data_IF_453823042085
#
_entry.id   IF_453823042085
#
_cell.length_a   1.000
_cell.length_b   1.000
_cell.length_c   1.000
_cell.angle_alpha   90.00
_cell.angle_beta   90.00
_cell.angle_gamma   90.00
#
_symmetry.space_group_name_H-M   'P 1'
#
loop_
_entity.id
_entity.type
_entity.pdbx_description
1 polymer ?
#
# COMPACT_ATOMS: atom_id res chain seq x y z
N UNK A 1 10.35 -14.68 -18.95
CA UNK A 1 9.29 -15.26 -18.26
C UNK A 1 8.15 -14.29 -18.23
N UNK A 2 7.54 -14.89 -19.50
CA UNK A 2 6.35 -14.11 -19.40
C UNK A 2 5.41 -14.77 -18.30
N UNK A 3 5.36 -14.27 -16.95
CA UNK A 3 4.51 -14.35 -15.97
C UNK A 3 2.90 -13.95 -16.17
N UNK A 4 2.18 -15.01 -16.39
CA UNK A 4 0.38 -14.87 -16.45
C UNK A 4 0.44 -14.07 -15.07
N UNK A 5 -0.87 -12.96 -15.02
CA UNK A 5 -1.08 -11.95 -14.44
C UNK A 5 -1.83 -13.22 -12.95
N UNK A 6 -1.50 -12.61 -11.70
CA UNK A 6 -1.99 -13.78 -10.93
C UNK A 6 -3.60 -14.00 -11.15
N UNK A 7 -4.08 -14.83 -11.23
CA UNK A 7 -5.86 -15.41 -11.20
C UNK A 7 -6.36 -14.66 -9.82
N UNK A 8 -7.18 -13.65 -10.89
CA UNK A 8 -8.46 -12.85 -9.56
C UNK A 8 -9.26 -13.61 -9.05
N UNK A 9 -9.31 -13.75 -7.70
CA UNK A 9 -10.17 -14.43 -7.21
C UNK A 9 -11.63 -13.93 -7.32
N UNK A 10 -12.49 -15.23 -7.39
CA UNK A 10 -13.87 -14.84 -7.55
C UNK A 10 -14.92 -13.88 -6.20
N UNK A 11 -15.67 -13.82 -6.77
CA UNK A 11 -16.66 -13.16 -5.33
C UNK A 11 -16.50 -14.32 -4.27
N UNK A 12 -17.09 -15.19 -4.57
CA UNK A 12 -17.15 -16.36 -3.88
C UNK A 12 -16.39 -16.99 -2.92
N UNK A 13 -14.67 -17.00 -3.66
CA UNK A 13 -13.41 -17.68 -3.41
C UNK A 13 -13.28 -16.58 -2.16
N UNK A 14 -13.71 -14.91 -2.12
CA UNK A 14 -13.04 -13.72 -1.37
C UNK A 14 -13.06 -14.56 0.34
N UNK A 15 -14.48 -15.13 0.70
CA UNK A 15 -14.71 -15.58 1.91
C UNK A 15 -14.00 -16.51 2.75
N UNK A 16 -13.40 -17.55 1.88
CA UNK A 16 -12.41 -18.60 1.75
C UNK A 16 -10.98 -17.78 2.39
N UNK A 17 -10.65 -16.66 1.99
CA UNK A 17 -9.44 -16.39 2.32
C UNK A 17 -8.64 -15.82 3.30
N UNK A 18 -7.86 -15.59 3.54
CA UNK A 18 -7.06 -15.16 5.08
C UNK A 18 -7.17 -13.74 5.12
N UNK A 19 -7.10 -13.29 6.27
CA UNK A 19 -6.90 -11.79 6.24
C UNK A 19 -5.97 -10.97 5.60
N UNK A 20 -4.72 -11.37 5.53
CA UNK A 20 -3.18 -10.84 4.70
C UNK A 20 -3.84 -11.43 3.22
N UNK A 21 -4.37 -12.29 3.03
CA UNK A 21 -4.68 -12.35 1.48
C UNK A 21 -5.89 -11.21 1.18
N UNK A 22 -7.07 -11.23 1.93
CA UNK A 22 -7.54 -10.12 1.78
C UNK A 22 -7.17 -8.58 1.41
N UNK A 23 -6.47 -8.74 2.81
CA UNK A 23 -5.66 -7.04 2.57
C UNK A 23 -4.55 -6.80 1.10
N UNK A 24 -4.24 -7.87 0.98
CA UNK A 24 -3.43 -7.85 -0.07
C UNK A 24 -4.04 -7.71 -1.32
N UNK A 25 -5.47 -8.38 -1.82
CA UNK A 25 -5.99 -8.37 -2.99
C UNK A 25 -7.23 -6.90 -2.54
N UNK A 26 -7.34 -6.43 -1.25
CA UNK A 26 -7.88 -5.17 -1.46
C UNK A 26 -6.70 -4.12 -2.57
N UNK A 27 -5.79 -3.97 -1.72
CA UNK A 27 -4.73 -3.33 -2.41
C UNK A 27 -4.37 -3.69 -3.41
N UNK A 28 -3.87 -4.81 -4.11
CA UNK A 28 -3.95 -4.81 -5.59
C UNK A 28 -5.27 -4.09 -6.66
N UNK A 29 -6.23 -4.13 -6.30
CA UNK A 29 -7.68 -3.84 -7.00
C UNK A 29 -7.42 -2.42 -6.59
N UNK A 30 -7.68 -1.59 -5.62
CA UNK A 30 -7.07 -0.06 -5.39
C UNK A 30 -6.10 0.14 -6.49
N UNK A 31 -4.79 -0.48 -6.72
CA UNK A 31 -4.15 -0.15 -7.95
C UNK A 31 -4.78 -0.04 -9.34
N UNK A 32 -5.34 -1.43 -9.31
CA UNK A 32 -6.25 -1.14 -10.58
C UNK A 32 -7.21 -0.10 -10.77
N UNK A 33 -7.41 0.27 -10.12
CA UNK A 33 -8.25 1.66 -9.84
C UNK A 33 -7.71 2.57 -10.52
N UNK A 34 -6.94 2.85 -9.39
CA UNK A 34 -5.61 3.49 -9.99
C UNK A 34 -5.30 4.16 -11.49
N UNK A 35 -4.60 2.96 -11.59
CA UNK A 35 -3.85 3.00 -13.04
C UNK A 35 -5.21 3.28 -14.00
N UNK A 36 -6.19 2.81 -14.02
CA UNK A 36 -7.73 2.54 -14.91
C UNK A 36 -7.72 4.40 -15.04
N UNK A 37 -8.06 4.91 -13.48
CA UNK A 37 -8.46 6.35 -13.82
C UNK A 37 -7.46 6.87 -14.29
N UNK A 38 -6.42 6.77 -14.07
CA UNK A 38 -5.22 7.94 -15.02
C UNK A 38 -5.07 7.56 -16.20
N UNK A 39 -5.33 6.31 -16.67
CA UNK A 39 -5.63 5.87 -18.11
C UNK A 39 -6.42 6.55 -18.91
N UNK A 40 -7.78 6.86 -18.04
CA UNK A 40 -8.67 7.58 -18.88
C UNK A 40 -8.46 9.17 -19.14
N UNK A 41 -8.12 9.53 -17.44
CA UNK A 41 -7.25 10.58 -17.91
C UNK A 41 -6.95 11.53 -19.00
N UNK A 42 -5.75 10.09 -18.97
CA UNK A 42 -4.59 10.21 -20.10
C UNK A 42 -5.81 10.28 -21.50
N UNK A 43 -6.47 9.63 -21.63
CA UNK A 43 -7.10 9.35 -23.09
C UNK A 43 -7.91 10.44 -23.17
N UNK A 44 -8.36 11.24 -22.23
CA UNK A 44 -9.25 12.91 -22.30
C UNK A 44 -8.29 13.80 -22.59
N UNK A 45 -6.95 13.89 -22.01
CA UNK A 45 -6.26 14.50 -22.69
C UNK A 45 -5.53 14.63 -23.95
N UNK A 46 -5.41 13.64 -24.11
CA UNK A 46 -5.20 12.98 -26.05
C UNK A 46 -6.47 13.72 -26.72
N UNK A 47 -7.38 13.29 -27.13
CA UNK A 47 -8.21 13.74 -27.82
C UNK A 47 -10.17 13.86 -27.37
N UNK A 48 -10.46 14.34 -26.65
CA UNK A 48 -11.77 13.99 -25.69
C UNK A 48 -13.02 13.62 -26.40
N UNK A 49 -12.56 14.33 -28.34
CA UNK A 49 -13.94 13.42 -28.93
C UNK A 49 -14.15 12.76 -29.29
N UNK A 50 -12.42 11.95 -29.79
CA UNK A 50 -12.36 10.71 -29.88
C UNK A 50 -13.71 9.93 -29.61
N UNK A 51 -14.07 8.56 -30.57
CA UNK A 51 -15.29 7.89 -30.37
C UNK A 51 -14.98 6.60 -29.50
N UNK A 52 -13.83 5.87 -30.15
CA UNK A 52 -13.21 5.31 -29.44
C UNK A 52 -12.82 5.23 -28.17
N UNK A 53 -12.32 6.48 -27.79
CA UNK A 53 -11.40 6.65 -26.41
C UNK A 53 -13.10 7.06 -25.30
N UNK A 54 -13.83 7.96 -26.01
CA UNK A 54 -15.25 7.74 -25.33
C UNK A 54 -15.74 6.25 -25.27
N UNK A 55 -15.48 5.29 -26.06
CA UNK A 55 -16.57 4.16 -25.84
C UNK A 55 -15.03 3.17 -24.49
N UNK A 56 -13.94 3.34 -24.87
CA UNK A 56 -13.03 2.83 -24.01
C UNK A 56 -13.07 3.45 -22.15
N UNK A 57 -12.72 4.74 -22.47
CA UNK A 57 -13.54 5.45 -20.81
C UNK A 57 -14.52 4.66 -20.22
N UNK A 58 -15.21 4.37 -20.88
CA UNK A 58 -16.95 3.91 -20.05
C UNK A 58 -16.64 2.84 -20.00
N UNK A 59 -16.04 1.85 -20.71
CA UNK A 59 -15.60 0.50 -20.26
C UNK A 59 -14.75 -0.05 -19.24
N UNK A 60 -13.67 1.21 -18.79
CA UNK A 60 -13.14 1.42 -18.13
C UNK A 60 -13.83 1.77 -16.64
N UNK A 61 -14.73 2.67 -16.91
CA UNK A 61 -15.36 3.05 -15.93
C UNK A 61 -16.34 2.28 -15.16
N UNK A 62 -17.37 1.30 -15.99
CA UNK A 62 -17.79 0.36 -15.95
C UNK A 62 -17.26 -1.10 -14.67
N UNK A 63 -16.07 -1.14 -15.36
CA UNK A 63 -14.98 -1.82 -14.80
C UNK A 63 -14.52 -1.43 -13.65
N UNK A 64 -13.91 0.31 -12.98
CA UNK A 64 -13.90 0.37 -11.57
C UNK A 64 -15.09 0.36 -11.05
N UNK A 65 -16.75 0.08 -11.38
CA UNK A 65 -17.48 0.25 -10.53
C UNK A 65 -17.55 -1.21 -9.96
N UNK A 66 -17.06 -2.46 -10.89
CA UNK A 66 -17.24 -3.93 -10.01
C UNK A 66 -16.30 -3.44 -9.04
N UNK A 67 -14.91 -3.46 -9.61
CA UNK A 67 -14.03 -2.94 -8.94
C UNK A 67 -14.24 -2.95 -7.37
N UNK A 68 -14.85 -1.19 -7.08
CA UNK A 68 -15.22 -0.70 -6.02
C UNK A 68 -16.00 -1.95 -5.05
N UNK A 69 -17.06 -2.46 -5.63
CA UNK A 69 -17.98 -2.75 -5.09
C UNK A 69 -17.28 -4.23 -4.66
N UNK A 70 -16.28 -4.77 -5.30
CA UNK A 70 -15.27 -5.99 -5.08
C UNK A 70 -14.61 -5.39 -3.70
N UNK A 71 -13.88 -4.30 -3.87
CA UNK A 71 -13.54 -3.63 -2.54
C UNK A 71 -14.70 -3.68 -1.07
N UNK A 72 -15.70 -3.14 -1.57
CA UNK A 72 -16.78 -3.12 -0.53
C UNK A 72 -16.86 -4.65 0.40
N UNK A 73 -16.68 -5.64 -0.98
CA UNK A 73 -17.11 -6.67 -0.20
C UNK A 73 -16.23 -7.16 0.77
N UNK A 74 -14.59 -7.09 0.17
CA UNK A 74 -13.32 -7.31 1.30
C UNK A 74 -13.86 -6.53 2.44
N UNK A 75 -14.24 -5.38 2.36
CA UNK A 75 -14.13 -4.66 3.34
C UNK A 75 -15.43 -5.04 4.91
N UNK A 76 -16.46 -5.64 3.82
CA UNK A 76 -17.28 -6.34 4.89
C UNK A 76 -17.01 -7.76 5.66
N UNK A 77 -15.97 -8.37 4.92
CA UNK A 77 -15.70 -9.73 5.22
C UNK A 77 -14.60 -9.54 6.14
N UNK A 78 -13.80 -8.67 6.25
CA UNK A 78 -12.53 -7.85 6.98
C UNK A 78 -13.16 -7.52 8.61
N UNK A 79 -14.37 -6.31 8.41
CA UNK A 79 -15.20 -6.19 9.63
C UNK A 79 -16.17 -7.03 9.97
N UNK A 80 -16.36 -8.10 9.77
CA UNK A 80 -17.14 -9.28 10.24
C UNK A 80 -16.01 -10.37 11.07
N UNK A 81 -15.05 -10.13 10.67
CA UNK A 81 -13.73 -10.94 11.15
C UNK A 81 -12.79 -10.21 11.94
N UNK A 82 -13.34 -9.10 12.26
CA UNK A 82 -12.80 -8.02 13.59
C UNK A 82 -13.50 -8.16 13.98
N UNK A 83 -15.22 -7.77 14.35
CA UNK A 83 -15.89 -8.13 15.07
C UNK A 83 -16.06 -10.00 15.62
N UNK A 84 -15.73 -11.22 15.28
CA UNK A 84 -15.48 -12.34 15.50
C UNK A 84 -14.37 -12.41 16.21
N UNK A 85 -13.08 -11.35 16.18
CA UNK A 85 -11.96 -12.03 16.49
C UNK A 85 -11.89 -11.33 18.02
N UNK A 86 -12.73 -10.35 18.71
CA UNK A 86 -12.79 -9.51 20.00
C UNK A 86 -13.37 -10.76 20.64
N UNK A 87 -14.02 -11.88 20.10
CA UNK A 87 -14.63 -13.28 21.82
C UNK A 87 -13.83 -13.89 22.21
N UNK A 88 -11.90 -13.83 21.95
CA UNK A 88 -10.93 -14.82 23.01
C UNK A 88 -10.92 -14.55 24.14
N UNK A 89 -11.39 -13.54 24.97
CA UNK A 89 -11.26 -13.75 26.10
C UNK A 89 -12.18 -15.11 26.64
N UNK A 90 -11.74 -15.95 26.81
CA UNK A 90 -11.71 -17.55 27.40
C UNK A 90 -12.05 -16.67 28.87
N UNK A 91 -12.77 -16.45 29.80
CA UNK A 91 -12.84 -16.43 30.96
C UNK A 91 -11.97 -17.57 32.14
N UNK A 92 -10.44 -17.04 32.52
CA UNK A 92 -9.77 -18.33 33.14
C UNK A 92 -10.78 -18.34 34.26
N UNK A 93 -10.80 -19.56 34.74
CA UNK A 93 -12.21 -19.44 36.20
C UNK A 93 -10.81 -19.19 37.43
N UNK A 94 -11.20 -18.45 38.12
CA UNK A 94 -11.10 -17.82 39.38
C UNK A 94 -10.18 -18.89 39.73
N UNK A 95 -8.96 -19.35 39.88
CA UNK A 95 -8.72 -20.77 41.59
C UNK A 95 -8.88 -19.15 42.68
N UNK A 96 -9.26 -19.56 43.12
CA UNK A 96 -9.58 -18.57 44.59
C UNK A 96 -8.86 -20.32 45.31
N UNK A 97 -7.51 -19.34 46.05
CA UNK A 97 -6.54 -19.73 46.80
C UNK A 97 -6.15 -18.37 47.39
N UNK A 98 -6.74 -17.84 48.56
CA UNK A 98 -6.00 -17.05 49.85
C UNK A 98 -4.51 -17.70 50.20
N UNK A 99 -3.36 -17.05 50.16
CA UNK A 99 -2.84 -16.98 51.32
C UNK A 99 -1.82 -15.49 50.92
N UNK A 100 -1.44 -14.88 52.16
CA UNK A 100 -1.08 -13.08 52.39
C UNK A 100 0.48 -13.85 52.96
N UNK A 101 1.89 -13.07 52.36
CA UNK A 101 2.72 -12.42 52.83
C UNK A 101 3.09 -11.54 52.28
N UNK A 102 3.25 -10.40 53.04
CA UNK A 102 4.64 -9.27 52.79
C UNK A 102 5.56 -9.50 53.25
N UNK A 103 6.37 -8.89 52.51
CA UNK A 103 7.76 -8.48 53.00
C UNK A 103 8.76 -7.54 52.30
N UNK A 104 8.67 -6.60 52.82
CA UNK A 104 9.46 -5.50 52.52
C UNK A 104 11.04 -5.52 52.03
N UNK A 105 11.70 -4.89 51.13
CA UNK A 105 13.09 -4.71 51.10
C UNK A 105 13.25 -3.00 50.86
N UNK A 106 13.22 -1.93 50.92
CA UNK A 106 14.40 -1.16 50.56
C UNK A 106 15.74 -1.43 50.33
N UNK A 107 16.45 -0.54 49.98
CA UNK A 107 18.08 -0.34 49.54
C UNK A 107 18.10 -0.04 48.38
N UNK A 108 18.82 1.15 47.81
CA UNK A 108 19.63 2.19 48.45
C UNK A 108 19.95 3.18 47.18
N UNK A 109 20.25 4.42 47.74
CA UNK A 109 20.69 5.91 46.71
C UNK A 109 21.79 5.98 46.79
N UNK A 110 22.26 6.16 45.80
CA UNK A 110 23.46 6.86 45.19
C UNK A 110 23.28 7.35 43.44
N UNK A 111 23.41 8.08 43.23
CA UNK A 111 23.67 9.69 43.46
C UNK A 111 24.86 9.78 42.53
N UNK A 112 25.07 10.39 41.31
CA UNK A 112 25.66 11.00 40.40
C UNK A 112 26.52 10.16 39.31
N UNK A 113 26.81 10.94 37.82
CA UNK A 113 27.97 11.68 37.21
C UNK A 113 27.52 11.62 35.96
N UNK A 114 27.35 13.52 35.13
CA UNK A 114 27.23 13.89 33.79
C UNK A 114 26.74 13.06 33.02
N UNK A 115 25.79 13.89 31.76
CA UNK A 115 25.84 15.25 31.41
C UNK A 115 26.34 15.12 29.82
N UNK A 116 25.19 15.03 29.33
CA UNK A 116 25.80 15.64 27.88
C UNK A 116 25.92 14.66 26.41
N UNK A 117 25.54 14.14 25.73
CA UNK A 117 25.71 13.59 24.69
C UNK A 117 24.95 14.44 22.94
N UNK A 118 24.87 15.00 22.87
CA UNK A 118 25.94 14.97 21.11
C UNK A 118 24.00 15.24 20.77
N UNK A 119 23.49 16.50 20.58
CA UNK A 119 22.15 16.70 19.68
C UNK A 119 22.87 17.70 18.86
N UNK A 120 23.44 17.47 17.70
CA UNK A 120 23.99 18.11 16.69
C UNK A 120 23.96 17.41 15.08
N UNK A 121 23.10 17.24 14.17
CA UNK A 121 23.61 17.04 12.66
C UNK A 121 22.33 17.72 11.85
N UNK A 122 21.58 18.71 12.09
CA UNK A 122 20.89 18.97 10.99
C UNK A 122 21.38 19.78 9.97
N UNK A 123 22.14 19.35 8.85
CA UNK A 123 22.35 20.16 8.07
C UNK A 123 22.50 19.64 6.70
N UNK A 124 21.21 19.30 6.29
CA UNK A 124 21.13 18.45 4.88
C UNK A 124 20.89 19.82 3.91
N UNK A 125 22.39 19.41 3.02
CA UNK A 125 22.33 19.54 1.26
C UNK A 125 22.31 20.89 1.14
N UNK A 126 23.45 21.59 0.79
CA UNK A 126 23.87 22.82 -0.32
C UNK A 126 24.03 21.83 -1.60
N UNK A 127 23.00 22.42 -2.17
CA UNK A 127 22.52 21.77 -3.96
C UNK A 127 23.25 22.86 -4.29
N UNK A 128 25.19 22.91 -4.51
CA UNK A 128 25.77 23.51 -5.21
C UNK A 128 25.27 23.32 -6.96
N UNK A 129 23.91 24.15 -7.53
CA UNK A 129 24.24 24.15 -9.26
C UNK A 129 25.30 25.15 -10.00
N UNK A 130 25.94 24.48 -10.66
CA UNK A 130 26.99 25.38 -11.32
C UNK A 130 27.89 24.68 -11.94
N UNK A 131 27.98 24.01 -13.08
CA UNK A 131 28.56 24.94 -14.19
C UNK A 131 28.29 24.40 -15.45
N UNK A 132 27.59 24.30 -16.57
CA UNK A 132 28.03 25.28 -17.64
C UNK A 132 29.06 23.55 -18.96
N UNK A 133 27.85 23.49 -20.14
CA UNK A 133 28.49 23.35 -21.57
C UNK A 133 28.92 22.48 -22.30
N UNK A 134 28.38 22.34 -23.51
CA UNK A 134 28.85 22.06 -24.89
C UNK A 134 29.57 20.34 -25.51
N UNK A 135 28.65 19.98 -25.59
CA UNK A 135 28.93 20.09 -27.74
C UNK A 135 28.19 18.86 -28.29
N UNK A 136 27.86 19.36 -29.33
CA UNK A 136 26.41 18.50 -30.44
C UNK A 136 26.71 17.20 -30.69
N UNK A 137 26.19 16.40 -30.87
CA UNK A 137 26.29 15.43 -32.54
C UNK A 137 24.62 14.93 -32.47
N UNK A 138 24.41 15.64 -33.74
CA UNK A 138 22.70 15.67 -34.40
C UNK A 138 23.05 13.56 -34.74
N UNK A 139 22.02 13.16 -34.60
CA UNK A 139 21.76 11.49 -35.12
C UNK A 139 20.87 12.29 -36.05
N UNK A 140 20.98 12.24 -37.47
CA UNK A 140 19.74 12.39 -38.65
C UNK A 140 20.12 12.12 -39.95
N UNK A 141 20.20 10.56 -40.68
CA UNK A 141 20.05 10.45 -41.95
C UNK A 141 19.90 9.01 -41.63
N UNK A 142 19.02 8.34 -41.77
CA UNK A 142 17.83 8.50 -42.57
C UNK A 142 19.11 7.10 -44.40
N UNK A 143 18.09 6.22 -44.21
CA UNK A 143 18.05 5.32 -45.87
C UNK A 143 19.36 4.14 -45.89
N UNK A 144 19.07 3.53 -46.02
CA UNK A 144 19.66 2.16 -46.69
C UNK A 144 18.88 0.63 -46.67
N UNK A 145 17.82 0.53 -47.98
CA UNK A 145 17.10 -0.58 -47.86
C UNK A 145 18.15 -1.99 -48.52
N UNK A 146 17.77 -3.11 -48.02
CA UNK A 146 17.45 -4.19 -48.58
C UNK A 146 18.89 -5.19 -49.71
N UNK A 147 19.03 -6.13 -48.81
CA UNK A 147 18.94 -7.58 -49.79
C UNK A 147 19.95 -8.76 -48.96
#
# INVERSE_FOLDING_TARGET
MNSLPPIEPTIDQLSTLSVDSLTYEKRRIENSIFHLTRSNEEMKSFDEDDIDFKTAIKENEDYILKLRDKINIIQNILLERQQNGNLCIEPEPLATTDDSTQESNSIHLDLDTQETSIAHDVLRNNIENNDNNQSEQLNDANDGIYL
#
